data_IF_204529960125
#
_entry.id   IF_204529960125
#
_cell.length_a   1.000
_cell.length_b   1.000
_cell.length_c   1.000
_cell.angle_alpha   90.00
_cell.angle_beta   90.00
_cell.angle_gamma   90.00
#
_symmetry.space_group_name_H-M   'P 1'
#
loop_
_entity.id
_entity.type
_entity.pdbx_description
1 polymer ?
#
# COMPACT_ATOMS: atom_id res chain seq x y z
N UNK A 1 8.49 19.14 0.08
CA UNK A 1 6.98 19.61 0.42
C UNK A 1 6.95 20.65 -0.38
N UNK A 2 5.48 20.33 -0.81
CA UNK A 2 5.09 21.56 -1.25
C UNK A 2 3.54 21.53 -0.87
N UNK A 3 3.75 23.24 0.02
CA UNK A 3 2.34 23.39 0.62
C UNK A 3 1.78 24.17 -0.20
N UNK A 4 0.60 23.96 -0.27
CA UNK A 4 -0.50 24.52 -1.34
C UNK A 4 -1.61 25.18 -0.62
N UNK A 5 -1.88 26.45 -0.56
CA UNK A 5 -2.35 26.95 0.57
C UNK A 5 -3.85 27.46 -1.02
N UNK A 6 -4.82 27.75 0.31
CA UNK A 6 -6.40 27.67 -0.45
C UNK A 6 -6.76 28.48 0.11
N UNK A 7 -6.98 29.27 -0.76
CA UNK A 7 -8.09 30.49 -0.89
C UNK A 7 -9.78 30.57 -1.54
N UNK A 8 -11.22 30.99 -0.63
CA UNK A 8 -11.83 30.86 -0.66
C UNK A 8 -12.54 32.29 -1.35
N UNK A 9 -13.06 32.52 -2.32
CA UNK A 9 -14.06 33.45 -2.70
C UNK A 9 -15.27 32.82 -3.39
N UNK A 10 -16.62 33.26 -3.45
CA UNK A 10 -17.95 32.54 -4.13
C UNK A 10 -17.58 33.03 -5.52
N UNK A 11 -18.28 32.26 -6.33
CA UNK A 11 -18.85 32.13 -7.74
C UNK A 11 -19.16 31.01 -8.72
N UNK A 12 -20.18 30.68 -8.87
CA UNK A 12 -21.12 29.64 -9.80
C UNK A 12 -20.22 28.32 -10.72
N UNK A 13 -21.61 27.61 -10.76
CA UNK A 13 -22.01 26.43 -11.57
C UNK A 13 -21.29 26.02 -12.77
N UNK A 14 -21.04 24.59 -13.43
CA UNK A 14 -21.45 23.86 -14.67
C UNK A 14 -21.49 22.24 -14.82
N UNK A 15 -22.46 21.88 -15.05
CA UNK A 15 -22.68 19.95 -15.67
C UNK A 15 -21.87 18.58 -15.45
N UNK A 16 -22.66 17.95 -15.64
CA UNK A 16 -22.11 16.63 -15.70
C UNK A 16 -22.42 15.50 -16.76
N UNK A 17 -21.64 14.55 -17.13
CA UNK A 17 -22.01 13.72 -17.86
C UNK A 17 -21.46 11.86 -17.70
N UNK A 18 -22.42 10.84 -18.16
CA UNK A 18 -21.92 9.30 -17.42
C UNK A 18 -21.55 8.65 -18.56
N UNK A 19 -20.84 7.72 -18.30
CA UNK A 19 -20.35 6.56 -19.00
C UNK A 19 -20.61 5.21 -18.64
N UNK A 20 -20.84 4.09 -19.13
CA UNK A 20 -21.43 2.51 -18.37
C UNK A 20 -20.28 1.63 -18.51
N UNK A 21 -20.63 0.84 -17.92
CA UNK A 21 -18.66 -0.48 -18.01
C UNK A 21 -19.38 -1.59 -17.83
N UNK A 22 -19.21 -2.46 -18.83
CA UNK A 22 -19.32 -4.12 -18.89
C UNK A 22 -18.74 -4.70 -18.05
N UNK A 23 -19.63 -5.93 -17.49
CA UNK A 23 -18.48 -6.65 -16.52
C UNK A 23 -19.05 -8.02 -16.99
N UNK A 24 -17.21 -8.63 -17.73
CA UNK A 24 -17.07 -10.45 -17.25
C UNK A 24 -15.64 -10.71 -16.49
N UNK A 25 -15.91 -11.45 -16.59
CA UNK A 25 -14.85 -12.19 -15.11
C UNK A 25 -13.42 -12.66 -16.16
N UNK A 26 -12.72 -12.26 -15.61
CA UNK A 26 -10.99 -12.22 -15.98
C UNK A 26 -10.41 -13.64 -15.77
N UNK A 27 -10.31 -14.06 -16.57
CA UNK A 27 -8.98 -15.21 -16.52
C UNK A 27 -7.44 -14.53 -16.64
N UNK A 28 -6.47 -14.36 -15.75
CA UNK A 28 -5.17 -14.09 -15.61
C UNK A 28 -4.50 -14.39 -17.53
N UNK A 29 -4.84 -13.01 -17.93
CA UNK A 29 -4.50 -12.69 -19.09
C UNK A 29 -2.87 -12.79 -19.68
N UNK A 30 -2.26 -13.66 -19.51
CA UNK A 30 -0.87 -13.55 -19.84
C UNK A 30 -0.53 -13.30 -20.84
N UNK A 31 -0.09 -12.18 -21.56
CA UNK A 31 0.18 -11.27 -22.59
C UNK A 31 1.98 -12.14 -22.91
N UNK A 32 2.40 -12.75 -23.60
CA UNK A 32 3.60 -13.10 -24.13
C UNK A 32 4.37 -12.11 -24.79
N UNK A 33 5.10 -11.10 -24.30
CA UNK A 33 6.34 -10.56 -24.91
C UNK A 33 7.99 -10.83 -25.20
N UNK A 34 8.07 -12.34 -25.15
CA UNK A 34 9.42 -12.67 -25.49
C UNK A 34 9.45 -13.32 -26.78
N UNK A 35 10.16 -13.14 -28.08
CA UNK A 35 10.70 -13.86 -29.10
C UNK A 35 11.68 -15.00 -28.79
N UNK A 36 11.41 -16.02 -29.04
CA UNK A 36 12.11 -17.64 -29.21
C UNK A 36 13.90 -17.01 -29.25
N UNK A 37 14.48 -16.47 -28.52
CA UNK A 37 16.64 -16.78 -28.60
C UNK A 37 16.81 -17.05 -27.22
N UNK A 38 17.57 -18.39 -27.30
CA UNK A 38 18.75 -18.57 -26.73
C UNK A 38 18.53 -19.18 -25.27
N UNK A 39 17.75 -20.10 -24.95
CA UNK A 39 17.68 -20.93 -23.44
C UNK A 39 19.52 -21.54 -23.48
N UNK A 40 20.22 -22.02 -24.31
CA UNK A 40 21.52 -22.56 -24.37
C UNK A 40 22.62 -22.44 -23.81
N UNK A 41 22.59 -20.35 -23.44
CA UNK A 41 23.94 -20.14 -23.20
C UNK A 41 23.91 -19.49 -21.68
N UNK A 42 23.82 -20.48 -21.03
CA UNK A 42 23.70 -19.28 -19.40
C UNK A 42 25.07 -19.73 -18.70
N UNK A 43 25.60 -18.80 -18.21
CA UNK A 43 26.64 -19.01 -17.74
C UNK A 43 26.65 -18.86 -16.59
N UNK A 44 27.31 -19.22 -15.25
CA UNK A 44 27.02 -19.41 -13.79
C UNK A 44 26.63 -18.28 -12.90
N UNK A 45 26.48 -16.90 -13.90
CA UNK A 45 25.91 -15.52 -13.80
C UNK A 45 24.51 -14.98 -14.38
N UNK A 46 23.90 -16.11 -15.00
CA UNK A 46 22.55 -15.66 -15.34
C UNK A 46 21.69 -16.39 -14.38
N UNK A 47 20.88 -15.28 -14.48
CA UNK A 47 19.99 -15.01 -13.23
C UNK A 47 18.52 -16.03 -13.34
N UNK A 48 18.29 -16.08 -15.00
CA UNK A 48 17.17 -16.60 -15.99
C UNK A 48 15.93 -15.70 -14.93
N UNK A 49 15.02 -16.40 -14.90
CA UNK A 49 13.20 -15.91 -14.20
C UNK A 49 13.66 -15.49 -12.58
N UNK A 50 13.20 -14.53 -12.12
CA UNK A 50 13.44 -13.82 -11.17
C UNK A 50 12.19 -13.69 -10.40
N UNK A 51 11.17 -14.18 -9.39
CA UNK A 51 9.90 -14.22 -8.76
C UNK A 51 10.35 -13.04 -7.41
N UNK A 52 9.65 -11.64 -7.70
CA UNK A 52 9.89 -11.17 -6.45
C UNK A 52 8.06 -11.07 -5.87
N UNK A 53 8.40 -11.89 -4.55
CA UNK A 53 7.14 -12.31 -3.48
C UNK A 53 6.87 -11.42 -2.71
N UNK A 54 5.68 -10.49 -2.47
CA UNK A 54 6.18 -9.30 -1.51
C UNK A 54 4.67 -8.94 -0.69
N UNK A 55 5.15 -8.05 -0.33
CA UNK A 55 3.56 -7.28 0.14
C UNK A 55 3.31 -5.68 -0.40
N UNK A 56 3.04 -4.52 0.02
CA UNK A 56 3.02 -2.88 -0.24
C UNK A 56 4.58 -2.52 -0.55
N UNK A 57 5.50 -3.09 0.42
CA UNK A 57 6.82 -2.81 0.27
C UNK A 57 7.39 -2.98 -0.78
N UNK A 58 7.09 -4.56 -1.46
CA UNK A 58 7.33 -4.70 -2.91
C UNK A 58 6.73 -4.11 -3.94
N UNK A 59 5.14 -3.78 -4.08
CA UNK A 59 4.21 -3.72 -4.74
C UNK A 59 4.45 -2.04 -5.04
N UNK A 60 4.49 -1.26 -4.23
CA UNK A 60 4.54 -0.03 -4.42
C UNK A 60 3.46 0.85 -4.44
N UNK A 61 3.09 2.05 -4.51
CA UNK A 61 2.06 2.90 -5.11
C UNK A 61 1.89 3.13 -5.97
N UNK A 62 0.93 3.80 -6.81
CA UNK A 62 0.68 4.45 -7.87
C UNK A 62 1.77 5.31 -7.98
N UNK A 63 2.61 5.69 -9.31
CA UNK A 63 3.91 6.60 -9.29
C UNK A 63 5.32 6.03 -8.47
N UNK A 64 5.23 5.09 -7.86
CA UNK A 64 6.65 4.58 -6.76
C UNK A 64 7.37 3.94 -8.63
N UNK A 65 8.64 4.28 -8.35
CA UNK A 65 9.36 3.93 -8.66
C UNK A 65 9.77 2.10 -8.77
N UNK A 66 9.36 1.77 -7.61
CA UNK A 66 9.76 0.53 -6.69
C UNK A 66 11.40 -0.06 -6.32
N UNK A 67 11.73 -0.59 -5.43
CA UNK A 67 12.84 -1.67 -5.51
C UNK A 67 13.12 -2.12 -6.46
N UNK A 68 12.42 -3.26 -6.73
CA UNK A 68 12.13 -3.72 -8.17
C UNK A 68 12.74 -3.30 -8.99
N UNK A 69 12.29 -1.88 -9.59
CA UNK A 69 13.03 -1.25 -10.84
C UNK A 69 15.08 -1.19 -10.81
N UNK A 70 14.62 -0.35 -9.04
CA UNK A 70 16.22 -0.19 -8.76
C UNK A 70 17.48 -1.78 -8.70
N UNK A 71 16.81 -3.02 -8.38
CA UNK A 71 17.01 -3.74 -8.55
C UNK A 71 17.39 -4.58 -9.81
N UNK A 72 16.48 -4.56 -11.03
CA UNK A 72 16.55 -4.85 -12.47
C UNK A 72 17.90 -3.62 -13.13
N UNK A 73 17.51 -2.43 -12.79
CA UNK A 73 18.59 -1.57 -12.82
C UNK A 73 19.91 -1.92 -12.72
N UNK A 74 20.44 -2.48 -11.69
CA UNK A 74 21.38 -3.45 -11.07
C UNK A 74 21.92 -4.42 -12.12
N UNK A 75 21.08 -5.07 -11.76
CA UNK A 75 21.69 -6.53 -12.82
C UNK A 75 21.41 -6.12 -14.20
N UNK A 76 21.05 -5.07 -15.03
CA UNK A 76 21.41 -4.55 -16.46
C UNK A 76 22.56 -4.09 -15.45
N UNK A 77 23.41 -2.95 -15.33
CA UNK A 77 24.43 -2.48 -14.78
C UNK A 77 25.66 -3.69 -14.64
N UNK A 78 25.24 -4.41 -14.06
CA UNK A 78 26.49 -5.81 -14.31
C UNK A 78 26.16 -6.74 -15.33
N UNK A 79 25.16 -6.55 -16.47
CA UNK A 79 25.16 -7.67 -17.69
C UNK A 79 24.68 -8.78 -17.48
N UNK A 80 23.89 -9.11 -15.75
CA UNK A 80 22.86 -10.29 -15.46
C UNK A 80 22.27 -10.07 -16.25
N UNK A 81 22.12 -11.80 -17.08
CA UNK A 81 20.62 -11.86 -17.65
C UNK A 81 19.55 -12.52 -16.56
N UNK A 82 18.29 -11.50 -16.17
CA UNK A 82 17.28 -11.40 -15.52
C UNK A 82 16.29 -11.08 -16.32
N UNK A 83 15.20 -11.56 -16.11
CA UNK A 83 13.82 -11.79 -16.55
C UNK A 83 12.69 -11.68 -15.07
N UNK A 84 12.27 -10.70 -15.16
CA UNK A 84 11.40 -10.76 -14.06
C UNK A 84 10.18 -11.44 -14.31
N UNK A 85 9.43 -12.13 -13.35
CA UNK A 85 8.39 -12.99 -13.99
C UNK A 85 7.09 -13.03 -12.83
N UNK A 86 6.04 -12.99 -12.89
CA UNK A 86 4.45 -12.94 -12.32
C UNK A 86 3.22 -13.05 -12.77
N UNK A 87 2.31 -12.37 -12.37
CA UNK A 87 1.04 -12.73 -13.07
C UNK A 87 0.85 -11.05 -12.60
N UNK A 88 1.27 -10.57 -11.85
CA UNK A 88 1.53 -9.13 -11.71
C UNK A 88 2.23 -7.80 -12.24
N UNK A 89 2.02 -6.99 -13.19
CA UNK A 89 3.12 -6.06 -13.89
C UNK A 89 2.98 -4.36 -13.47
N UNK A 90 2.03 -4.27 -12.24
CA UNK A 90 1.69 -2.78 -11.94
C UNK A 90 2.07 -2.54 -10.15
N UNK A 91 1.70 -1.14 -9.91
CA UNK A 91 1.70 -0.91 -8.35
C UNK A 91 0.57 -1.16 -7.82
N UNK A 92 0.26 -0.83 -6.74
CA UNK A 92 -1.36 -0.77 -6.02
C UNK A 92 -1.72 1.03 -6.67
N UNK A 93 -2.99 0.34 -7.10
CA UNK A 93 -3.47 1.40 -7.28
C UNK A 93 -4.36 2.54 -6.90
N UNK A 94 -4.37 3.89 -6.76
CA UNK A 94 -4.93 4.88 -6.12
C UNK A 94 -6.10 4.15 -5.71
N UNK A 95 -6.53 4.67 -4.62
CA UNK A 95 -7.96 4.35 -4.46
C UNK A 95 -9.25 5.39 -5.13
N UNK A 96 -10.17 5.05 -5.74
CA UNK A 96 -10.75 5.99 -6.17
C UNK A 96 -11.42 7.18 -5.19
N UNK A 97 -11.23 8.28 -5.51
CA UNK A 97 -11.91 9.58 -4.34
C UNK A 97 -13.31 9.00 -4.04
N UNK A 98 -13.83 8.61 -2.98
CA UNK A 98 -15.19 8.44 -2.42
C UNK A 98 -14.93 9.55 -0.99
N UNK A 99 -16.51 9.57 -1.05
CA UNK A 99 -17.21 9.93 -0.06
C UNK A 99 -16.66 9.32 1.45
N UNK A 100 -16.65 9.58 2.23
CA UNK A 100 -16.78 8.63 3.60
C UNK A 100 -17.59 7.43 3.55
N UNK A 101 -17.34 6.51 3.42
CA UNK A 101 -18.61 5.08 3.75
C UNK A 101 -18.63 4.40 5.19
N UNK A 102 -19.46 4.20 5.66
CA UNK A 102 -19.19 3.38 6.74
C UNK A 102 -18.92 2.20 6.41
N UNK A 103 -18.32 1.54 7.52
CA UNK A 103 -17.03 0.08 7.46
C UNK A 103 -18.53 -1.03 6.90
N UNK A 104 -17.84 -1.55 5.87
CA UNK A 104 -19.34 -2.99 5.36
C UNK A 104 -18.51 -4.02 6.46
N UNK A 105 -19.79 -4.48 7.17
CA UNK A 105 -19.84 -5.10 8.43
C UNK A 105 -19.49 -6.59 8.17
N UNK A 106 -19.25 -6.65 6.57
CA UNK A 106 -19.30 -8.74 6.21
C UNK A 106 -18.44 -8.47 4.79
N UNK A 107 -17.20 -8.60 5.17
CA UNK A 107 -16.37 -9.53 4.26
C UNK A 107 -15.75 -11.05 5.08
N UNK A 108 -16.43 -12.32 4.81
CA UNK A 108 -15.56 -13.23 5.01
C UNK A 108 -13.97 -12.97 4.70
N UNK A 109 -13.22 -13.92 5.22
CA UNK A 109 -11.53 -13.98 4.64
C UNK A 109 -11.62 -14.70 3.19
N UNK A 110 -11.48 -14.21 2.09
CA UNK A 110 -11.63 -14.68 0.93
C UNK A 110 -10.39 -15.10 0.75
N UNK A 111 -9.86 -16.62 0.48
CA UNK A 111 -8.71 -17.39 0.19
C UNK A 111 -8.35 -17.48 -0.87
N UNK A 112 -9.18 -16.69 -1.87
CA UNK A 112 -9.42 -16.24 -3.63
C UNK A 112 -8.05 -15.36 -3.42
N UNK A 113 -7.09 -15.09 -4.74
CA UNK A 113 -6.15 -14.05 -4.83
C UNK A 113 -7.16 -12.80 -5.41
N UNK A 114 -6.88 -11.61 -4.75
CA UNK A 114 -7.33 -10.28 -5.05
C UNK A 114 -7.49 -9.77 -6.25
N UNK A 115 -8.37 -9.10 -6.88
CA UNK A 115 -8.80 -8.56 -8.22
C UNK A 115 -6.94 -8.21 -8.93
N UNK A 116 -6.92 -8.59 -9.79
CA UNK A 116 -5.73 -8.43 -10.81
C UNK A 116 -5.43 -6.78 -10.59
N UNK A 117 -6.84 -5.67 -11.06
CA UNK A 117 -6.89 -4.18 -11.15
C UNK A 117 -6.41 -3.52 -10.18
N UNK A 118 -6.84 -3.85 -8.94
CA UNK A 118 -5.76 -3.61 -7.52
C UNK A 118 -4.36 -2.89 -7.78
N UNK A 119 -4.05 -4.13 -8.30
CA UNK A 119 -2.50 -3.88 -8.85
C UNK A 119 -2.07 -3.49 -9.89
N UNK A 120 -2.82 -2.65 -10.87
CA UNK A 120 -2.63 -2.64 -12.38
C UNK A 120 -2.12 -0.71 -12.16
N UNK A 121 -1.66 -0.13 -11.62
CA UNK A 121 -0.87 1.43 -10.95
C UNK A 121 0.01 1.50 -12.11
N UNK A 122 0.05 2.45 -12.48
CA UNK A 122 1.27 2.70 -13.15
C UNK A 122 2.67 3.27 -12.75
N UNK A 123 3.64 3.12 -12.79
CA UNK A 123 5.10 3.08 -12.17
C UNK A 123 5.06 4.55 -12.79
N UNK A 124 6.16 5.23 -11.77
CA UNK A 124 6.95 6.60 -12.11
C UNK A 124 6.78 6.84 -13.66
N UNK A 125 6.58 8.16 -14.21
CA UNK A 125 6.86 8.55 -15.06
C UNK A 125 8.15 8.34 -16.26
N UNK A 126 8.88 8.15 -15.46
CA UNK A 126 10.47 8.24 -15.64
C UNK A 126 11.10 6.33 -15.66
N UNK A 127 9.96 6.24 -15.57
CA UNK A 127 10.12 4.31 -15.93
C UNK A 127 10.93 3.54 -17.35
N UNK A 128 11.50 2.99 -17.57
CA UNK A 128 12.44 3.04 -18.54
C UNK A 128 11.10 2.17 -18.99
N UNK A 129 10.95 2.12 -20.54
CA UNK A 129 9.62 1.00 -21.43
C UNK A 129 9.89 -0.71 -21.48
N UNK A 130 11.53 -0.59 -21.14
CA UNK A 130 12.04 -2.07 -21.10
C UNK A 130 12.32 -2.75 -19.25
N UNK A 131 12.11 -1.59 -18.38
CA UNK A 131 11.50 -2.25 -17.22
C UNK A 131 9.87 -2.52 -17.37
N UNK A 132 9.35 -1.90 -17.86
CA UNK A 132 8.32 -2.30 -17.79
C UNK A 132 7.11 -3.47 -19.03
N UNK A 133 8.08 -3.72 -19.57
CA UNK A 133 8.10 -4.56 -20.71
C UNK A 133 8.61 -6.33 -19.77
N UNK A 134 9.90 -6.29 -19.57
CA UNK A 134 10.81 -7.15 -18.71
C UNK A 134 11.25 -7.43 -17.49
N UNK A 135 11.25 -6.48 -17.00
CA UNK A 135 11.53 -5.84 -15.46
C UNK A 135 10.31 -5.83 -14.37
N UNK A 136 9.20 -5.05 -14.53
CA UNK A 136 7.75 -5.04 -14.01
C UNK A 136 7.22 -5.82 -13.11
N UNK A 137 7.47 -7.34 -13.46
CA UNK A 137 6.63 -8.64 -13.45
C UNK A 137 6.90 -8.94 -11.42
N UNK A 138 6.14 -9.25 -11.26
CA UNK A 138 5.61 -9.59 -9.89
C UNK A 138 5.03 -10.76 -9.26
N UNK A 139 4.91 -11.33 -8.46
CA UNK A 139 3.83 -11.47 -7.02
C UNK A 139 3.44 -10.74 -5.70
N UNK A 140 3.70 -9.45 -5.66
CA UNK A 140 3.64 -8.45 -4.15
C UNK A 140 2.35 -8.07 -4.40
N UNK A 141 1.87 -7.76 -3.32
CA UNK A 141 0.24 -7.10 -3.08
C UNK A 141 0.07 -6.12 -2.26
N UNK A 142 -0.41 -5.06 -2.12
CA UNK A 142 -0.71 -4.02 -1.01
C UNK A 142 -1.33 -5.08 0.51
N UNK A 143 -1.35 -5.02 1.42
CA UNK A 143 -1.58 -5.82 2.29
C UNK A 143 -1.37 -7.23 2.54
N UNK A 144 -0.42 -8.16 1.90
CA UNK A 144 -0.32 -9.45 1.84
C UNK A 144 0.27 -9.84 3.26
N UNK A 145 -0.43 -10.85 3.65
CA UNK A 145 0.34 -11.51 4.50
C UNK A 145 1.17 -12.85 4.14
N UNK A 146 2.00 -13.38 4.68
CA UNK A 146 2.73 -14.72 4.31
C UNK A 146 2.17 -15.93 4.49
N UNK A 147 1.40 -15.90 5.31
CA UNK A 147 0.08 -17.17 5.16
C UNK A 147 -0.74 -17.32 4.15
N UNK A 148 -1.41 -16.63 3.60
CA UNK A 148 -1.44 -15.95 2.59
C UNK A 148 -0.70 -16.65 1.05
N UNK A 149 0.56 -16.14 0.79
CA UNK A 149 1.30 -16.44 -0.07
C UNK A 149 1.70 -18.03 -0.17
N UNK A 150 1.90 -18.70 1.23
CA UNK A 150 2.13 -20.18 1.42
C UNK A 150 1.03 -20.54 1.09
N UNK A 151 -0.03 -20.35 0.77
CA UNK A 151 -1.04 -21.52 0.39
C UNK A 151 -1.17 -21.12 -1.04
N UNK A 152 -0.95 -20.25 -1.87
CA UNK A 152 -1.21 -19.61 -3.03
C UNK A 152 0.03 -20.19 -4.14
N UNK A 153 1.33 -19.95 -3.22
CA UNK A 153 2.78 -19.89 -4.40
C UNK A 153 2.98 -21.34 -4.97
N UNK A 154 2.76 -22.12 -4.55
CA UNK A 154 2.65 -23.40 -5.14
C UNK A 154 1.86 -23.34 -6.78
N UNK A 155 0.46 -23.01 -6.50
CA UNK A 155 -0.31 -22.51 -7.57
C UNK A 155 0.11 -21.66 -9.11
N UNK A 156 1.26 -20.62 -8.58
CA UNK A 156 1.40 -19.19 -9.21
C UNK A 156 2.79 -19.76 -9.91
N UNK A 157 3.61 -20.47 -9.05
CA UNK A 157 4.64 -21.33 -9.86
C UNK A 157 4.58 -22.40 -10.63
N UNK A 158 3.41 -23.15 -10.60
CA UNK A 158 2.72 -24.16 -11.66
C UNK A 158 2.36 -23.51 -12.91
N UNK A 159 2.05 -22.16 -12.81
CA UNK A 159 1.13 -21.58 -14.03
C UNK A 159 2.37 -21.16 -14.59
N UNK A 160 3.35 -20.11 -13.54
CA UNK A 160 4.96 -19.95 -14.49
C UNK A 160 5.36 -20.71 -15.39
N UNK A 161 5.11 -22.00 -14.72
CA UNK A 161 6.04 -23.02 -15.03
C UNK A 161 5.75 -23.78 -16.69
N UNK A 162 4.06 -23.82 -16.36
CA UNK A 162 3.21 -23.93 -17.80
C UNK A 162 3.90 -22.72 -18.89
N UNK A 163 3.66 -21.65 -18.49
CA UNK A 163 4.39 -20.89 -19.28
C UNK A 163 6.07 -20.73 -19.50
N UNK A 164 6.30 -21.74 -18.96
CA UNK A 164 7.92 -21.44 -19.40
C UNK A 164 8.38 -20.15 -18.49
N UNK A 165 8.08 -19.96 -17.84
CA UNK A 165 8.64 -18.81 -16.78
C UNK A 165 8.96 -19.38 -15.57
N UNK A 166 9.01 -20.67 -15.28
CA UNK A 166 9.76 -20.99 -13.69
C UNK A 166 10.77 -20.40 -13.18
N UNK A 167 10.71 -19.71 -11.54
CA UNK A 167 11.68 -18.86 -11.44
C UNK A 167 12.68 -19.80 -10.87
N UNK A 168 14.26 -19.05 -11.41
CA UNK A 168 15.26 -19.79 -10.96
C UNK A 168 15.92 -18.88 -9.70
N UNK A 169 15.33 -17.93 -9.31
CA UNK A 169 15.13 -17.07 -8.02
C UNK A 169 14.10 -16.32 -7.41
N UNK A 170 13.72 -16.60 -6.64
CA UNK A 170 12.83 -16.04 -5.36
C UNK A 170 13.35 -15.60 -4.97
N UNK A 171 12.52 -13.76 -4.77
CA UNK A 171 12.87 -13.12 -3.74
C UNK A 171 11.69 -12.94 -2.60
N UNK A 172 11.99 -12.88 -1.61
CA UNK A 172 10.83 -12.73 -0.51
C UNK A 172 10.61 -11.77 -0.11
N UNK A 173 9.62 -10.49 0.33
CA UNK A 173 9.38 -9.49 1.24
C UNK A 173 8.24 -9.81 2.16
N UNK A 174 8.10 -10.69 2.83
CA UNK A 174 6.35 -10.70 3.40
C UNK A 174 6.42 -10.82 4.97
N UNK A 175 6.27 -10.56 5.86
CA UNK A 175 5.78 -10.74 6.85
C UNK A 175 5.44 -9.72 8.18
N UNK A 176 5.77 -8.18 7.30
CA UNK A 176 5.18 -7.49 8.25
C UNK A 176 3.77 -6.87 8.68
N UNK A 177 2.85 -7.44 7.28
CA UNK A 177 1.20 -7.60 7.54
C UNK A 177 0.87 -8.16 8.68
N UNK A 178 1.88 -9.45 8.73
CA UNK A 178 1.57 -10.69 9.84
C UNK A 178 1.61 -10.27 11.66
N UNK A 179 2.72 -9.42 11.41
CA UNK A 179 3.63 -9.29 12.36
C UNK A 179 2.96 -7.56 13.54
N UNK A 180 2.19 -7.05 11.97
CA UNK A 180 1.70 -5.50 12.21
C UNK A 180 0.34 -5.53 12.52
N UNK A 181 -0.58 -6.13 11.92
CA UNK A 181 -1.72 -6.39 11.92
C UNK A 181 -2.22 -7.61 12.61
N UNK A 182 -2.22 -8.79 12.47
CA UNK A 182 -2.49 -10.02 13.39
C UNK A 182 -1.52 -10.07 14.35
N UNK A 183 -0.15 -9.27 14.83
CA UNK A 183 0.48 -9.36 16.15
C UNK A 183 1.18 -10.72 16.21
N UNK A 184 1.39 -11.43 14.90
CA UNK A 184 2.14 -12.15 14.87
C UNK A 184 3.75 -11.90 15.33
N UNK A 185 4.53 -12.75 15.56
CA UNK A 185 6.28 -12.85 16.29
C UNK A 185 7.15 -14.24 15.53
N UNK A 186 8.14 -14.11 16.94
CA UNK A 186 8.76 -15.85 16.46
C UNK A 186 8.09 -16.93 15.86
N UNK A 187 6.65 -17.19 16.22
CA UNK A 187 5.72 -18.36 15.57
C UNK A 187 5.43 -17.97 14.23
N UNK A 188 5.61 -16.89 13.75
CA UNK A 188 5.72 -16.69 12.03
C UNK A 188 6.78 -17.20 11.11
N UNK A 189 7.70 -17.86 12.00
CA UNK A 189 9.41 -18.37 11.14
C UNK A 189 8.64 -20.29 10.14
N UNK A 190 8.05 -20.90 11.26
CA UNK A 190 7.18 -22.02 10.76
C UNK A 190 6.82 -21.93 9.23
N UNK A 191 6.02 -20.40 9.25
CA UNK A 191 5.38 -20.21 8.08
C UNK A 191 6.04 -20.14 6.77
N UNK A 192 6.82 -19.05 7.41
CA UNK A 192 8.13 -19.07 6.30
C UNK A 192 8.49 -20.30 5.71
N UNK A 193 8.47 -21.11 6.27
CA UNK A 193 9.89 -22.19 6.09
C UNK A 193 8.62 -23.50 5.18
N UNK A 194 7.45 -23.20 5.54
CA UNK A 194 6.40 -23.75 4.83
C UNK A 194 6.62 -23.20 3.12
N UNK A 195 6.31 -21.61 3.36
CA UNK A 195 6.33 -21.00 2.26
C UNK A 195 7.93 -21.62 1.41
N UNK A 196 9.03 -21.77 1.41
CA UNK A 196 10.12 -22.30 1.26
C UNK A 196 9.98 -23.59 0.66
N UNK A 197 9.33 -24.27 1.77
CA UNK A 197 8.91 -25.80 0.81
C UNK A 197 7.72 -25.81 0.03
N UNK A 198 7.03 -25.50 -0.42
CA UNK A 198 5.96 -24.86 -0.96
C UNK A 198 6.87 -24.55 -2.59
N UNK A 199 8.04 -23.58 -2.80
CA UNK A 199 8.47 -22.88 -3.74
C UNK A 199 9.57 -24.19 -4.04
N UNK A 200 10.00 -24.72 -3.28
CA UNK A 200 10.58 -25.97 -3.46
C UNK A 200 10.31 -27.42 -4.33
N UNK A 201 8.82 -27.75 -3.47
CA UNK A 201 7.90 -28.34 -4.42
C UNK A 201 8.00 -28.25 -5.58
N UNK A 202 8.08 -26.90 -6.35
CA UNK A 202 7.92 -26.76 -7.42
C UNK A 202 9.22 -26.77 -8.33
N UNK A 203 10.14 -25.93 -7.64
CA UNK A 203 11.30 -25.83 -8.31
C UNK A 203 12.41 -26.34 -7.26
N UNK A 204 13.01 -27.92 -7.08
CA UNK A 204 13.82 -28.31 -6.04
C UNK A 204 15.28 -26.94 -6.30
N UNK A 205 15.49 -26.66 -7.45
CA UNK A 205 16.81 -25.95 -7.63
C UNK A 205 16.37 -24.29 -7.11
N UNK A 206 15.63 -23.96 -6.99
CA UNK A 206 15.24 -22.68 -6.90
C UNK A 206 16.32 -22.02 -5.67
N UNK A 207 16.81 -20.67 -6.27
CA UNK A 207 17.39 -20.02 -5.08
C UNK A 207 17.06 -19.13 -4.40
N UNK A 208 16.82 -18.54 -3.19
CA UNK A 208 15.84 -18.01 -2.03
C UNK A 208 16.84 -17.30 -1.93
N UNK A 209 16.70 -15.63 -1.76
CA UNK A 209 16.57 -14.44 -0.49
C UNK A 209 15.44 -14.12 -0.35
N UNK A 210 15.58 -14.50 1.28
CA UNK A 210 14.17 -13.45 2.38
C UNK A 210 14.65 -12.77 3.02
N UNK A 211 13.81 -11.86 2.58
CA UNK A 211 13.93 -10.37 3.47
C UNK A 211 13.41 -10.29 4.97
N UNK A 212 14.35 -9.92 5.83
CA UNK A 212 13.70 -9.64 7.39
C UNK A 212 12.73 -8.87 7.37
N UNK A 213 11.75 -8.37 8.11
CA UNK A 213 11.05 -7.35 8.43
C UNK A 213 11.50 -6.02 8.82
N UNK A 214 11.14 -4.87 7.99
CA UNK A 214 11.63 -3.97 8.75
C UNK A 214 11.10 -3.27 9.52
N UNK A 215 11.95 -2.51 10.36
CA UNK A 215 11.18 -1.73 11.74
C UNK A 215 10.79 -0.13 10.84
N UNK A 216 9.37 0.01 11.48
CA UNK A 216 8.80 1.52 11.01
C UNK A 216 9.34 2.08 12.05
N UNK A 217 8.69 3.62 11.74
CA UNK A 217 8.22 4.32 12.99
C UNK A 217 7.49 4.36 14.01
N UNK A 218 7.67 4.88 15.28
CA UNK A 218 6.68 4.46 16.19
C UNK A 218 4.84 4.84 15.79
N UNK A 219 4.19 4.02 16.68
CA UNK A 219 2.75 3.85 16.75
C UNK A 219 2.36 4.66 17.80
N UNK A 220 3.31 4.92 18.26
CA UNK A 220 2.83 5.52 19.93
C UNK A 220 2.26 3.85 20.72
N UNK A 221 0.80 4.47 21.59
CA UNK A 221 0.27 4.02 22.37
C UNK A 221 -0.99 2.65 20.88
N UNK A 222 -0.79 2.71 19.95
CA UNK A 222 -1.77 2.33 19.27
C UNK A 222 -1.00 0.38 18.77
N UNK A 223 0.22 0.51 18.85
CA UNK A 223 1.01 -0.71 19.05
C UNK A 223 2.21 -0.79 19.51
N UNK A 224 2.41 -0.78 20.54
CA UNK A 224 3.38 -0.58 21.41
C UNK A 224 4.23 -1.68 21.41
N UNK A 225 3.84 -3.11 20.79
CA UNK A 225 4.31 -4.34 21.14
C UNK A 225 5.11 -4.72 19.76
N UNK A 226 4.63 -3.63 18.93
CA UNK A 226 5.26 -3.76 17.12
C UNK A 226 6.96 -4.34 17.18
N UNK A 227 7.68 -3.10 18.11
CA UNK A 227 9.10 -3.33 17.91
C UNK A 227 9.16 -4.66 18.72
N UNK A 228 9.40 -4.65 19.29
CA UNK A 228 9.89 -6.17 20.67
C UNK A 228 9.15 -7.48 19.41
N UNK A 229 8.01 -7.35 18.64
CA UNK A 229 7.23 -8.63 17.68
C UNK A 229 8.46 -8.54 16.62
N UNK A 230 9.10 -7.49 15.97
CA UNK A 230 9.81 -7.38 14.68
C UNK A 230 11.10 -8.10 15.16
N UNK A 231 11.89 -7.20 16.13
CA UNK A 231 12.90 -7.71 16.77
C UNK A 231 12.83 -9.13 16.94
N UNK A 232 12.12 -9.74 17.91
CA UNK A 232 12.09 -11.22 17.76
C UNK A 232 11.91 -12.57 17.03
N UNK A 233 10.84 -11.67 15.88
CA UNK A 233 11.17 -12.12 14.81
C UNK A 233 12.15 -12.38 13.38
N UNK A 234 12.88 -11.27 13.49
CA UNK A 234 14.40 -11.53 12.63
C UNK A 234 15.00 -12.32 13.26
N UNK A 235 15.31 -11.94 14.57
CA UNK A 235 16.40 -12.83 15.41
C UNK A 235 15.94 -14.39 15.11
N UNK A 236 14.39 -14.65 15.12
CA UNK A 236 14.36 -16.04 15.15
C UNK A 236 14.82 -16.43 13.63
N UNK A 237 14.10 -15.31 12.80
CA UNK A 237 14.21 -16.12 11.49
C UNK A 237 15.75 -16.19 10.86
N UNK A 238 16.27 -15.03 11.42
CA UNK A 238 18.16 -15.23 10.98
C UNK A 238 18.74 -16.52 11.54
N UNK A 239 18.35 -17.14 12.54
CA UNK A 239 18.79 -18.21 13.60
C UNK A 239 18.06 -19.18 12.40
N UNK A 240 16.85 -19.95 11.84
CA UNK A 240 16.27 -20.72 11.79
C UNK A 240 17.21 -20.70 9.99
N UNK A 241 17.12 -19.60 8.91
CA UNK A 241 17.44 -19.81 7.55
C UNK A 241 18.58 -20.46 7.20
N UNK A 242 19.91 -20.50 8.04
CA UNK A 242 20.78 -21.04 7.74
C UNK A 242 20.55 -22.52 7.71
N UNK A 243 20.00 -23.08 8.24
CA UNK A 243 19.41 -24.71 8.57
C UNK A 243 19.00 -25.29 7.85
N UNK A 244 18.00 -24.40 6.86
CA UNK A 244 17.05 -24.52 5.55
C UNK A 244 17.80 -24.46 4.25
N UNK A 245 19.09 -24.25 4.48
CA UNK A 245 20.05 -23.91 3.20
C UNK A 245 20.63 -25.33 2.69
N UNK A 246 20.86 -25.18 1.26
CA UNK A 246 20.67 -26.77 0.77
C UNK A 246 22.13 -26.35 -0.23
N UNK A 247 23.18 -27.12 -1.15
CA UNK A 247 23.17 -26.92 -1.87
C UNK A 247 22.85 -26.61 -2.94
N UNK A 248 21.43 -27.53 -3.45
CA UNK A 248 21.08 -27.60 -4.84
C UNK A 248 19.69 -26.54 -4.82
N UNK A 249 19.72 -26.12 -3.63
CA UNK A 249 18.76 -24.70 -3.43
C UNK A 249 19.11 -24.05 -2.23
N UNK A 250 19.99 -23.27 -2.38
CA UNK A 250 20.49 -22.49 -1.15
C UNK A 250 19.47 -21.22 -0.84
N UNK A 251 19.39 -20.61 -0.08
CA UNK A 251 18.78 -19.63 0.82
C UNK A 251 19.51 -18.93 1.67
N UNK A 252 19.22 -17.60 1.61
CA UNK A 252 20.48 -16.66 1.96
C UNK A 252 18.71 -15.25 2.68
N UNK A 253 19.44 -14.77 3.58
CA UNK A 253 19.11 -13.48 3.96
C UNK A 253 19.57 -12.23 3.84
N UNK A 254 18.42 -11.47 3.06
CA UNK A 254 18.82 -9.96 2.59
C UNK A 254 18.06 -9.05 3.97
N UNK A 255 19.14 -8.20 4.87
CA UNK A 255 18.89 -7.39 5.78
C UNK A 255 18.35 -6.24 5.36
N UNK A 256 16.66 -6.21 5.39
CA UNK A 256 16.42 -5.08 4.78
C UNK A 256 16.03 -4.01 5.91
N UNK A 257 16.00 -4.60 7.37
CA UNK A 257 15.64 -3.71 8.62
C UNK A 257 16.86 -2.97 8.45
N UNK A 258 18.07 -3.33 8.54
CA UNK A 258 19.21 -2.98 9.05
C UNK A 258 19.60 -1.72 7.59
N UNK A 259 19.39 -2.28 6.65
CA UNK A 259 19.24 -1.38 5.25
C UNK A 259 18.64 -0.47 5.23
N UNK A 260 17.11 -0.22 6.14
CA UNK A 260 15.81 0.82 6.20
C UNK A 260 16.42 1.52 7.27
N UNK A 261 17.14 1.33 8.56
CA UNK A 261 17.76 2.23 9.25
C UNK A 261 16.32 2.91 10.07
N UNK A 262 15.33 2.55 10.09
CA UNK A 262 14.28 3.20 10.76
C UNK A 262 14.39 2.98 12.31
N UNK A 263 14.60 4.33 13.22
CA UNK A 263 14.08 3.80 14.51
C UNK A 263 12.85 4.06 15.07
N UNK A 264 12.56 2.45 15.88
CA UNK A 264 11.04 2.19 16.29
C UNK A 264 10.53 3.25 17.31
N UNK A 265 11.49 4.52 17.72
CA UNK A 265 11.23 5.32 18.83
C UNK A 265 10.66 6.72 17.83
N UNK A 266 11.63 6.89 16.80
CA UNK A 266 11.36 7.92 16.04
C UNK A 266 9.53 8.14 15.44
N UNK A 267 9.61 9.41 15.28
CA UNK A 267 8.32 9.65 14.45
C UNK A 267 8.63 9.87 13.03
N UNK A 268 9.95 9.65 12.69
CA UNK A 268 9.87 10.31 11.17
C UNK A 268 11.10 9.38 10.72
N UNK A 269 11.28 8.65 9.45
CA UNK A 269 12.28 7.77 9.18
C UNK A 269 13.03 8.10 8.03
N UNK A 270 13.78 8.27 7.15
CA UNK A 270 14.54 9.14 6.00
C UNK A 270 14.53 8.05 4.78
N UNK A 271 14.20 6.67 5.26
CA UNK A 271 13.55 5.91 3.89
C UNK A 271 12.58 5.83 3.92
N UNK A 272 11.80 6.24 4.07
CA UNK A 272 10.36 5.99 4.05
C UNK A 272 9.18 7.24 4.10
N UNK A 273 7.94 7.49 3.56
CA UNK A 273 6.87 8.63 3.41
C UNK A 273 6.44 8.47 4.15
N UNK A 274 6.02 7.52 4.92
CA UNK A 274 4.86 7.21 6.36
C UNK A 274 5.37 6.72 7.31
N UNK A 275 6.73 6.46 7.73
CA UNK A 275 6.83 5.54 8.90
C UNK A 275 7.62 4.08 8.13
N UNK A 276 6.88 3.31 6.86
CA UNK A 276 7.04 2.21 7.05
C UNK A 276 7.54 1.92 5.20
N UNK A 277 6.50 2.79 4.41
CA UNK A 277 6.34 2.53 2.76
C UNK A 277 7.98 3.34 2.31
N UNK A 278 8.50 2.57 1.17
CA UNK A 278 9.56 2.86 0.99
C UNK A 278 9.45 4.52 0.03
N UNK A 279 10.00 5.26 0.25
CA UNK A 279 10.30 6.61 -0.37
C UNK A 279 11.42 6.01 -1.60
N UNK A 280 12.09 7.08 -2.27
CA UNK A 280 13.01 6.83 -3.56
C UNK A 280 14.28 6.35 -2.82
N UNK A 281 14.87 6.62 -1.43
CA UNK A 281 16.16 6.00 -1.00
C UNK A 281 15.58 4.74 -0.24
N UNK A 282 14.28 4.69 0.66
CA UNK A 282 14.08 3.32 1.02
C UNK A 282 13.87 2.36 -0.18
N UNK A 283 13.95 2.85 -1.49
CA UNK A 283 13.85 1.77 -3.04
C UNK A 283 15.44 1.34 -3.34
N UNK A 284 15.85 2.00 -3.21
CA UNK A 284 17.81 1.99 -3.13
C UNK A 284 18.30 0.91 -2.24
N UNK A 285 17.89 1.37 -1.06
CA UNK A 285 18.21 0.30 -0.25
C UNK A 285 17.27 -1.05 0.30
N UNK A 286 16.53 -1.27 -0.33
CA UNK A 286 15.91 -2.60 -0.26
C UNK A 286 16.29 -3.31 -1.44
N UNK A 287 16.99 -2.54 -2.55
CA UNK A 287 17.79 -3.24 -4.01
C UNK A 287 18.88 -3.70 -3.40
N UNK A 288 19.97 -2.66 -2.43
CA UNK A 288 20.89 -2.92 -2.23
C UNK A 288 20.71 -4.28 -1.40
N UNK A 289 19.92 -4.38 -0.12
CA UNK A 289 20.08 -5.87 0.36
C UNK A 289 19.54 -7.00 -0.21
N UNK A 290 18.93 -6.45 -1.10
CA UNK A 290 18.81 -8.09 -2.01
C UNK A 290 20.07 -8.02 -2.68
N UNK A 291 20.44 -6.99 -3.45
CA UNK A 291 21.12 -7.44 -4.97
C UNK A 291 22.32 -7.72 -4.15
N UNK A 292 22.79 -7.03 -2.51
CA UNK A 292 24.36 -7.51 -2.48
C UNK A 292 24.06 -9.08 -1.90
N UNK A 293 23.22 -9.60 -1.19
CA UNK A 293 22.69 -10.87 -1.07
C UNK A 293 23.33 -11.72 -2.43
N UNK A 294 22.54 -11.36 -3.62
CA UNK A 294 22.62 -12.12 -4.71
C UNK A 294 23.90 -12.07 -5.14
N UNK A 295 25.09 -11.32 -5.29
CA UNK A 295 26.17 -11.32 -4.84
C UNK A 295 26.66 -12.22 -4.63
N UNK A 296 26.83 -11.28 -3.07
CA UNK A 296 27.89 -12.29 -1.85
C UNK A 296 27.41 -13.53 -1.49
N UNK A 297 26.30 -14.23 -1.75
CA UNK A 297 26.02 -15.61 -1.28
C UNK A 297 25.98 -16.18 -2.54
N UNK A 298 25.26 -15.87 -4.03
CA UNK A 298 24.98 -16.49 -5.32
C UNK A 298 25.99 -16.41 -6.03
N UNK A 299 27.03 -15.30 -6.29
CA UNK A 299 28.07 -15.19 -7.22
C UNK A 299 27.51 -14.63 -8.40
N UNK A 300 26.24 -13.55 -8.06
CA UNK A 300 25.34 -12.80 -9.12
C UNK A 300 25.97 -11.46 -9.36
N UNK A 301 26.55 -10.86 -10.70
CA UNK A 301 26.86 -9.67 -10.57
C UNK A 301 28.51 -9.62 -10.09
N UNK A 302 28.77 -8.67 -10.00
CA UNK A 302 30.30 -8.11 -10.23
C UNK A 302 30.41 -7.42 -8.56
N UNK A 303 29.64 -6.64 -8.44
CA UNK A 303 30.12 -5.36 -7.49
C UNK A 303 28.34 -5.52 -6.57
N UNK A 304 28.67 -4.80 -5.36
CA UNK A 304 26.97 -4.75 -4.77
C UNK A 304 26.34 -3.45 -5.40
N UNK A 305 24.82 -3.28 -5.57
CA UNK A 305 24.36 -2.45 -5.68
C UNK A 305 24.80 -0.52 -5.15
N UNK A 306 24.89 0.06 -5.98
CA UNK A 306 25.10 1.56 -4.95
C UNK A 306 24.06 2.00 -5.22
N UNK A 307 23.84 3.44 -3.64
CA UNK A 307 23.09 4.04 -3.44
C UNK A 307 23.45 5.29 -4.20
N UNK A 308 22.71 5.85 -4.81
CA UNK A 308 23.25 7.01 -5.64
C UNK A 308 23.72 8.52 -4.92
N UNK A 309 24.39 9.25 -4.78
CA UNK A 309 24.55 10.05 -3.95
C UNK A 309 24.22 11.32 -3.46
N UNK A 310 22.86 11.47 -4.42
CA UNK A 310 22.45 12.62 -4.71
C UNK A 310 20.81 11.77 -5.13
N UNK A 311 19.47 11.77 -4.73
CA UNK A 311 18.67 11.23 -4.95
C UNK A 311 17.95 12.56 -5.97
N UNK A 312 17.39 12.55 -7.04
CA UNK A 312 16.34 13.38 -7.68
C UNK A 312 15.13 13.68 -7.04
N UNK A 313 14.99 14.82 -6.76
CA UNK A 313 13.51 14.99 -6.23
C UNK A 313 12.46 14.71 -6.52
N UNK A 314 11.68 13.65 -6.31
CA UNK A 314 10.38 13.08 -6.21
C UNK A 314 9.27 14.52 -7.00
N UNK A 315 9.13 14.62 -8.05
CA UNK A 315 8.31 15.80 -8.86
C UNK A 315 6.82 15.93 -8.39
N UNK A 316 6.70 15.99 -7.07
CA UNK A 316 5.28 16.49 -6.57
C UNK A 316 5.25 17.86 -6.99
N UNK A 317 4.33 17.67 -7.92
CA UNK A 317 4.06 19.14 -8.35
C UNK A 317 2.87 19.83 -7.48
N UNK A 318 2.82 21.25 -7.90
CA UNK A 318 1.68 21.83 -6.54
C UNK A 318 0.33 21.33 -7.64
N UNK A 319 -0.41 21.19 -6.92
CA UNK A 319 -1.87 20.89 -7.47
C UNK A 319 -2.58 21.87 -7.92
N UNK A 320 -3.08 21.77 -9.18
CA UNK A 320 -3.21 22.70 -10.27
C UNK A 320 -4.78 21.92 -10.10
N UNK A 321 -5.49 23.42 -10.86
CA UNK A 321 -7.77 23.17 -11.00
C UNK A 321 -7.97 23.21 -9.78
N UNK A 322 -7.76 23.66 -9.31
CA UNK A 322 -8.35 23.44 -7.66
C UNK A 322 -9.43 23.86 -7.38
N UNK A 323 -11.15 23.26 -7.57
CA UNK A 323 -12.46 23.87 -7.38
C UNK A 323 -13.02 23.65 -6.63
N UNK A 324 -13.73 24.06 -5.90
CA UNK A 324 -14.82 24.19 -4.69
C UNK A 324 -16.31 24.20 -5.02
N UNK A 325 -17.12 23.01 -4.57
CA UNK A 325 -18.29 22.62 -4.56
C UNK A 325 -18.91 22.90 -3.16
N UNK A 326 -19.97 24.08 -2.99
CA UNK A 326 -20.45 24.05 -1.83
C UNK A 326 -21.85 23.45 -1.77
N UNK A 327 -21.86 21.82 -0.75
CA UNK A 327 -22.73 21.03 -0.67
C UNK A 327 -23.50 21.30 0.34
N UNK A 328 -24.65 20.43 0.71
CA UNK A 328 -25.44 20.40 2.11
C UNK A 328 -24.59 20.25 3.20
N UNK A 329 -23.75 19.14 2.92
CA UNK A 329 -22.75 18.61 3.99
C UNK A 329 -21.24 19.32 4.24
N UNK A 330 -21.25 20.59 3.25
CA UNK A 330 -19.78 21.42 3.93
C UNK A 330 -19.36 21.24 2.73
N UNK A 331 -17.93 21.90 2.02
CA UNK A 331 -17.36 22.26 0.93
C UNK A 331 -16.56 21.36 0.43
N UNK A 332 -16.75 20.51 -0.86
CA UNK A 332 -16.09 19.59 -1.53
C UNK A 332 -15.18 20.37 -2.71
N UNK A 333 -13.81 20.36 -2.41
CA UNK A 333 -12.80 20.43 -2.75
C UNK A 333 -12.08 19.28 -4.03
N UNK A 334 -11.71 20.03 -4.97
CA UNK A 334 -10.65 18.63 -6.25
C UNK A 334 -9.85 19.63 -6.80
N UNK A 335 -9.26 18.89 -7.28
CA UNK A 335 -7.97 19.33 -8.24
C UNK A 335 -7.44 17.73 -8.82
N UNK A 336 -6.86 18.15 -10.17
CA UNK A 336 -5.82 17.50 -10.80
C UNK A 336 -5.02 16.42 -9.85
N UNK A 337 -5.05 14.90 -10.29
CA UNK A 337 -4.57 13.82 -9.38
C UNK A 337 -3.06 14.31 -9.95
N UNK A 338 -2.19 14.07 -9.24
CA UNK A 338 -1.03 14.03 -8.96
C UNK A 338 -0.16 12.74 -8.30
N UNK A 339 0.38 12.48 -10.05
CA UNK A 339 1.13 10.28 -9.96
C UNK A 339 1.98 11.00 -9.00
N UNK A 340 2.04 9.80 -8.09
CA UNK A 340 3.08 9.56 -7.18
C UNK A 340 2.73 10.52 -5.56
N UNK A 341 1.43 10.93 -5.51
CA UNK A 341 1.04 11.80 -4.47
C UNK A 341 0.57 10.40 -3.62
N UNK A 342 1.03 10.42 -2.38
CA UNK A 342 0.52 9.25 -1.28
C UNK A 342 -0.43 9.89 -0.54
N UNK A 343 -0.31 11.10 -0.26
CA UNK A 343 -1.28 12.39 0.64
C UNK A 343 -1.52 13.58 0.39
N UNK A 344 -2.17 13.78 1.00
CA UNK A 344 -1.94 15.75 0.70
C UNK A 344 -2.66 16.12 2.22
N UNK A 345 -2.24 17.11 2.65
CA UNK A 345 -2.12 17.90 3.47
C UNK A 345 -2.69 19.34 3.20
N UNK A 346 -4.49 18.96 3.97
CA UNK A 346 -5.17 20.20 3.79
C UNK A 346 -5.53 20.69 4.93
N UNK A 347 -5.11 22.79 4.87
CA UNK A 347 -5.32 23.04 6.16
C UNK A 347 -6.87 24.08 5.73
N UNK A 348 -7.48 24.69 6.02
CA UNK A 348 -8.77 25.50 6.08
C UNK A 348 -8.50 26.78 7.22
N UNK A 349 -9.29 27.72 6.74
CA UNK A 349 -9.55 29.03 7.72
C UNK A 349 -10.45 29.68 6.96
N UNK A 350 -11.82 29.68 8.73
CA UNK A 350 -12.66 30.88 8.25
C UNK A 350 -12.44 32.64 7.92
N UNK A 351 -12.48 33.22 7.00
CA UNK A 351 -12.03 34.90 7.12
C UNK A 351 -13.06 35.40 7.15
N UNK A 352 -14.04 35.33 7.51
CA UNK A 352 -15.11 36.17 7.51
C UNK A 352 -15.84 37.17 8.36
N UNK A 353 -15.63 36.42 9.67
CA UNK A 353 -15.33 37.38 11.05
C UNK A 353 -13.83 37.63 11.35
N UNK A 354 -12.67 37.28 10.56
CA UNK A 354 -11.47 37.78 11.18
C UNK A 354 -10.77 37.59 9.83
N UNK A 355 -9.71 38.36 9.10
CA UNK A 355 -8.99 38.21 8.26
C UNK A 355 -7.80 37.47 8.38
N UNK A 356 -7.49 37.21 9.70
CA UNK A 356 -6.06 36.84 10.15
C UNK A 356 -6.51 35.87 11.04
N UNK A 357 -7.55 35.07 10.85
CA UNK A 357 -8.07 33.38 11.22
C UNK A 357 -6.92 32.55 11.68
N UNK A 358 -6.59 31.83 12.36
CA UNK A 358 -5.89 30.54 12.34
C UNK A 358 -6.16 29.43 11.13
N UNK A 359 -4.90 28.98 10.74
CA UNK A 359 -4.98 27.44 10.35
C UNK A 359 -5.46 26.36 10.85
N UNK A 360 -6.46 25.93 10.34
CA UNK A 360 -7.33 24.70 10.81
C UNK A 360 -6.72 23.30 10.19
N UNK A 361 -6.49 22.41 10.62
CA UNK A 361 -6.62 21.14 10.12
C UNK A 361 -7.69 20.43 10.24
N UNK A 362 -8.01 20.07 9.31
CA UNK A 362 -9.32 18.70 9.58
C UNK A 362 -9.06 17.93 10.92
N UNK A 363 -9.82 18.21 11.60
CA UNK A 363 -9.33 16.76 12.97
C UNK A 363 -9.12 15.66 12.50
N UNK A 364 -8.27 14.64 12.74
CA UNK A 364 -8.21 13.40 13.19
C UNK A 364 -9.63 13.02 13.46
N UNK A 365 -10.31 12.12 12.32
CA UNK A 365 -11.42 11.33 12.48
C UNK A 365 -11.47 10.58 13.84
N UNK A 366 -12.58 10.96 14.61
CA UNK A 366 -12.57 9.98 15.91
C UNK A 366 -11.79 8.47 15.88
N UNK A 367 -10.78 8.30 16.57
CA UNK A 367 -10.43 7.17 17.03
C UNK A 367 -11.20 6.27 18.11
N UNK A 368 -11.97 5.66 17.53
CA UNK A 368 -12.83 4.49 19.27
C UNK A 368 -14.27 4.88 18.88
N UNK A 369 -15.17 3.72 18.51
CA UNK A 369 -15.90 2.96 19.82
C UNK A 369 -15.45 1.61 19.69
N UNK A 370 -14.49 0.71 20.31
CA UNK A 370 -13.73 -0.90 20.41
C UNK A 370 -15.56 -1.53 20.45
N UNK A 371 -15.50 -2.14 19.90
CA UNK A 371 -16.30 -3.63 20.32
C UNK A 371 -15.56 -5.12 19.42
N UNK A 372 -15.12 -5.88 20.20
CA UNK A 372 -14.47 -7.28 19.40
C UNK A 372 -15.23 -7.57 18.01
N UNK A 373 -13.86 -7.47 16.78
CA UNK A 373 -14.10 -8.09 16.17
C UNK A 373 -14.37 -7.17 14.60
N UNK A 374 -13.79 -5.70 14.30
CA UNK A 374 -13.35 -5.90 13.28
C UNK A 374 -12.00 -4.46 13.15
N UNK A 375 -11.38 -4.53 12.60
CA UNK A 375 -10.19 -3.74 12.22
C UNK A 375 -9.96 -2.48 11.00
N UNK A 376 -9.92 -1.35 12.03
CA UNK A 376 -8.63 -0.74 10.53
C UNK A 376 -8.84 1.04 11.76
N UNK A 377 -7.71 1.39 11.58
CA UNK A 377 -7.31 2.57 12.05
C UNK A 377 -5.95 2.83 11.68
N UNK A 378 -5.89 4.00 10.91
CA UNK A 378 -4.49 4.99 10.75
C UNK A 378 -5.21 6.27 9.60
N UNK A 379 -3.84 7.15 9.52
CA UNK A 379 -4.27 8.76 9.72
C UNK A 379 -4.82 9.25 9.31
N UNK A 380 -5.52 10.93 8.96
CA UNK A 380 -5.77 11.80 7.81
C UNK A 380 -5.04 11.58 6.55
N UNK A 381 -6.30 10.97 5.58
CA UNK A 381 -5.53 11.12 4.35
C UNK A 381 -7.06 12.08 3.49
N UNK A 382 -6.84 12.83 2.73
CA UNK A 382 -7.66 13.31 2.22
C UNK A 382 -7.73 12.69 1.08
N UNK A 383 -8.83 11.71 0.49
CA UNK A 383 -8.26 11.01 -0.88
C UNK A 383 -9.05 12.31 -1.84
N UNK A 384 -8.48 11.80 -3.10
CA UNK A 384 -8.26 12.97 -3.96
C UNK A 384 -9.86 13.62 -4.75
N UNK A 385 -10.17 14.31 -4.04
CA UNK A 385 -11.85 14.94 -4.21
C UNK A 385 -12.65 15.18 -3.38
N UNK A 386 -11.98 14.95 -1.61
CA UNK A 386 -13.47 14.95 -1.06
C UNK A 386 -13.67 15.21 0.43
N UNK A 387 -13.38 16.34 0.87
CA UNK A 387 -13.37 16.60 2.37
C UNK A 387 -14.46 17.55 2.89
N UNK A 388 -15.52 16.21 3.15
CA UNK A 388 -16.98 16.34 3.34
C UNK A 388 -16.91 17.33 5.41
N UNK A 389 -16.98 18.61 5.39
CA UNK A 389 -16.71 18.96 6.93
C UNK A 389 -18.05 19.23 7.26
N UNK A 390 -18.39 18.31 7.95
CA UNK A 390 -19.71 19.08 9.07
C UNK A 390 -19.52 20.15 9.74
N UNK A 391 -20.07 21.32 9.68
CA UNK A 391 -19.98 21.86 10.84
C UNK A 391 -21.21 21.53 12.06
N UNK A 392 -20.81 20.69 13.92
CA UNK A 392 -21.12 21.14 14.47
C UNK A 392 -21.77 22.02 14.75
N UNK A 393 -23.24 21.96 15.39
CA UNK A 393 -24.30 22.89 15.78
C UNK A 393 -23.76 23.80 16.58
N UNK A 394 -22.86 24.14 16.92
CA UNK A 394 -22.35 24.82 18.21
C UNK A 394 -23.49 26.32 18.38
N UNK A 395 -23.69 26.27 19.48
CA UNK A 395 -24.42 27.38 20.58
C UNK A 395 -25.40 27.21 21.24
N UNK A 396 -25.36 27.09 22.53
CA UNK A 396 -25.33 28.70 23.53
C UNK A 396 -25.07 28.15 24.84
N UNK A 397 -24.46 29.71 25.32
CA UNK A 397 -23.89 30.19 26.22
C UNK A 397 -24.95 29.46 27.34
N UNK A 398 -24.05 29.09 28.67
CA UNK A 398 -24.53 28.49 30.18
C UNK A 398 -25.30 29.95 30.46
N UNK A 399 -26.76 30.21 30.81
CA UNK A 399 -26.96 31.35 31.91
C UNK A 399 -28.20 30.88 32.47
N UNK A 400 -27.44 30.44 33.93
CA UNK A 400 -28.10 30.09 35.21
C UNK A 400 -29.50 29.22 35.40
N UNK A 401 -29.88 28.19 36.22
CA UNK A 401 -30.57 27.30 36.23
C UNK A 401 -31.99 27.91 37.33
N UNK A 402 -33.29 28.53 36.56
CA UNK A 402 -34.43 28.24 37.49
C UNK A 402 -36.08 28.39 37.07
N UNK A 403 -36.64 27.49 36.76
CA UNK A 403 -38.19 27.84 36.00
C UNK A 403 -38.80 26.69 35.78
N UNK A 404 -39.18 26.08 36.56
CA UNK A 404 -41.09 25.29 36.06
C UNK A 404 -41.13 24.66 35.13
N UNK A 405 -41.20 23.17 34.92
CA UNK A 405 -42.24 22.80 33.88
C UNK A 405 -43.65 23.12 34.50
N UNK A 406 -44.74 22.96 33.47
CA UNK A 406 -46.09 22.37 34.25
C UNK A 406 -46.42 21.46 32.88
N UNK A 407 -46.87 20.16 33.66
CA UNK A 407 -47.28 19.00 33.27
C UNK A 407 -47.97 19.02 31.44
N UNK A 408 -47.59 18.20 31.13
CA UNK A 408 -48.29 18.19 29.92
C UNK A 408 -49.86 17.13 30.05
N UNK A 409 -51.04 17.29 29.25
CA UNK A 409 -52.27 17.11 29.34
C UNK A 409 -52.35 16.58 28.05
N UNK A 410 -53.40 15.09 27.75
CA UNK A 410 -53.86 14.55 26.61
C UNK A 410 -54.57 15.30 25.54
N UNK A 411 -54.13 14.95 24.21
CA UNK A 411 -55.02 15.15 22.87
C UNK A 411 -56.79 14.45 23.37
N UNK A 412 -57.30 14.79 22.31
CA UNK A 412 -58.74 14.88 21.72
C UNK A 412 -58.77 14.89 20.65
N UNK A 413 -59.61 13.65 19.91
CA UNK A 413 -59.77 13.53 18.42
C UNK A 413 -60.93 14.46 17.79
N UNK A 414 -61.29 14.80 16.67
CA UNK A 414 -62.70 15.80 16.17
C UNK A 414 -63.54 14.83 16.18
N UNK A 415 -64.62 15.39 15.46
CA UNK A 415 -65.67 15.08 15.41
C UNK A 415 -66.53 14.85 14.07
N UNK A 416 -67.47 13.87 13.57
CA UNK A 416 -67.55 13.38 12.15
C UNK A 416 -68.65 14.44 11.42
N UNK A 417 -68.58 14.64 10.04
CA UNK A 417 -69.37 15.36 9.32
C UNK A 417 -70.90 14.97 9.03
N UNK A 418 -71.70 16.13 9.45
CA UNK A 418 -73.03 15.39 9.23
C UNK A 418 -73.62 16.12 7.40
N UNK A 419 -74.16 15.30 7.08
CA UNK A 419 -74.82 15.59 5.57
C UNK A 419 -75.53 16.73 5.17
N UNK A 420 -75.99 17.21 4.32
CA UNK A 420 -76.83 17.99 3.41
C UNK A 420 -78.13 17.16 3.22
N UNK A 421 -79.51 17.67 3.03
CA UNK A 421 -80.29 17.52 1.63
C UNK A 421 -80.74 19.04 1.16
N UNK A 422 -81.18 18.22 0.40
CA UNK A 422 -81.44 19.50 -1.42
C UNK A 422 -83.10 19.80 -1.04
N UNK A 423 -84.00 20.57 -1.65
CA UNK A 423 -83.79 21.19 -2.97
C UNK A 423 -82.87 21.91 -3.65
#
# INVERSE_FOLDING_TARGET
>A
MATTKVYLQPEKKVAESTIVIDSSPYTWLFESPMGDDDLDNRTPQDVGNVLVVGDSISNGYEGNSTWRRRLWDWLRQESVKATFVGPLTGTHVADEPHAPEPPSATQPPNDQEPDPAGFAGVYASNSPAEFLATGSRHYAMWGRQLGQSTNTITSVMNQLKDHQQLPDVVLVELGFNDIGWLGAGPGLVPTMKQFIDNVRAVNPNARIVVGNVPHRTTLGSANPQLPQRTTDYNEALATALPTWSTVTSPVALADIDAAYGCDPAASTCESTYDGLHPNALGEYRIARAFGSTLHRSFGIGGEDPREPAALLPFGVVTPANLQFDGTQQGVTVTWSKILGAHSYDIEWRDTTGDPDAAWSRPPPRPTGSTSPGSSTASPTKATPTKSAYEPWPGTRPTGDPTGRHPSAAPHTPPPPRRRKPSP
#
